data_IF_739760331650
#
_entry.id   IF_739760331650
#
_cell.length_a   1.000
_cell.length_b   1.000
_cell.length_c   1.000
_cell.angle_alpha   90.00
_cell.angle_beta   90.00
_cell.angle_gamma   90.00
#
_symmetry.space_group_name_H-M   'P 1'
#
loop_
_entity.id
_entity.type
_entity.pdbx_description
1 polymer ?
#
# COMPACT_ATOMS: atom_id res chain seq x y z
N UNK A 1 -22.99 10.62 -4.88
CA UNK A 1 -22.24 9.88 -5.75
C UNK A 1 -22.72 10.08 -7.10
N UNK A 2 -21.67 10.43 -7.84
CA UNK A 2 -21.45 10.78 -9.86
C UNK A 2 -22.13 9.35 -10.11
N UNK A 3 -21.69 8.26 -9.77
CA UNK A 3 -22.34 7.03 -10.23
C UNK A 3 -23.79 6.85 -10.07
N UNK A 4 -24.18 7.03 -9.24
CA UNK A 4 -26.07 6.94 -8.45
C UNK A 4 -26.91 7.43 -9.77
N UNK A 5 -26.02 8.83 -10.27
CA UNK A 5 -27.17 9.33 -11.17
C UNK A 5 -27.35 8.32 -12.11
N UNK A 6 -26.60 7.37 -12.86
CA UNK A 6 -26.76 6.27 -14.06
C UNK A 6 -27.61 4.87 -13.39
N UNK A 7 -28.21 5.26 -12.75
CA UNK A 7 -28.73 4.01 -12.61
C UNK A 7 -28.43 2.89 -11.25
N UNK A 8 -29.15 2.04 -10.93
CA UNK A 8 -29.46 0.75 -9.79
C UNK A 8 -27.99 -0.35 -10.06
N UNK A 9 -28.13 -0.61 -12.05
CA UNK A 9 -27.20 -1.29 -12.11
C UNK A 9 -26.34 -0.67 -12.66
N UNK A 10 -25.84 0.55 -12.51
CA UNK A 10 -24.37 0.68 -12.73
C UNK A 10 -23.75 0.81 -11.41
N UNK A 11 -24.76 1.26 -10.39
CA UNK A 11 -24.15 1.03 -8.78
C UNK A 11 -23.80 -0.35 -8.49
N UNK A 12 -24.48 -1.08 -8.72
CA UNK A 12 -24.52 -2.85 -8.17
C UNK A 12 -23.26 -3.32 -9.25
N UNK A 13 -23.03 -3.02 -10.75
CA UNK A 13 -21.85 -2.93 -11.16
C UNK A 13 -20.45 -2.61 -10.07
N UNK A 14 -20.41 -1.35 -10.59
CA UNK A 14 -19.06 -0.77 -9.33
C UNK A 14 -19.03 -1.17 -8.04
N UNK A 15 -20.23 -1.44 -7.23
CA UNK A 15 -20.03 -2.38 -6.13
C UNK A 15 -18.95 -3.34 -6.50
N UNK A 16 -19.58 -4.41 -7.26
CA UNK A 16 -18.61 -5.77 -7.39
C UNK A 16 -17.67 -5.53 -7.79
N UNK A 17 -16.98 -4.67 -8.79
CA UNK A 17 -15.96 -4.43 -8.79
C UNK A 17 -14.91 -3.49 -8.06
N UNK A 18 -15.60 -2.77 -7.15
CA UNK A 18 -14.34 -2.50 -6.07
C UNK A 18 -14.10 -3.82 -5.54
N UNK A 19 -15.16 -4.66 -5.23
CA UNK A 19 -14.32 -5.62 -4.62
C UNK A 19 -13.78 -6.73 -5.07
N UNK A 20 -13.83 -6.49 -6.11
CA UNK A 20 -13.06 -7.72 -6.89
C UNK A 20 -11.26 -6.69 -7.11
N UNK A 21 -11.21 -5.10 -7.22
CA UNK A 21 -10.15 -4.41 -7.05
C UNK A 21 -9.43 -4.53 -5.96
N UNK A 22 -10.18 -4.26 -4.98
CA UNK A 22 -9.58 -4.56 -2.95
C UNK A 22 -8.62 -5.95 -3.47
N UNK A 23 -8.87 -6.69 -3.90
CA UNK A 23 -8.08 -8.27 -3.92
C UNK A 23 -6.74 -8.04 -4.98
N UNK A 24 -6.77 -7.15 -5.65
CA UNK A 24 -5.87 -6.86 -6.85
C UNK A 24 -4.60 -5.47 -6.43
N UNK A 25 -5.31 -4.99 -5.00
CA UNK A 25 -4.73 -3.52 -4.31
C UNK A 25 -3.83 -4.12 -3.19
N UNK A 26 -4.40 -5.47 -2.42
CA UNK A 26 -3.77 -5.61 -1.23
C UNK A 26 -2.37 -6.13 -1.66
N UNK A 27 -2.07 -6.94 -2.80
CA UNK A 27 -0.77 -7.44 -2.88
C UNK A 27 0.27 -6.60 -2.87
N UNK A 28 -0.41 -5.27 -4.19
CA UNK A 28 0.08 -3.80 -4.26
C UNK A 28 0.45 -3.27 -3.23
N UNK A 29 -0.13 -2.96 -2.33
CA UNK A 29 -0.22 -2.18 -1.12
C UNK A 29 1.17 -3.13 -0.13
N UNK A 30 1.10 -4.63 -0.06
CA UNK A 30 1.66 -5.10 0.77
C UNK A 30 3.65 -5.14 0.51
N UNK A 31 3.34 -5.15 -0.47
CA UNK A 31 4.83 -5.11 -1.43
C UNK A 31 5.64 -3.81 -1.68
N UNK A 32 4.38 -2.61 -1.25
CA UNK A 32 4.72 -1.20 -1.11
C UNK A 32 5.21 -1.03 0.38
N UNK A 33 4.20 -1.65 1.09
CA UNK A 33 5.14 -1.37 2.60
C UNK A 33 6.30 -2.20 3.02
N UNK A 34 6.78 -3.63 2.80
CA UNK A 34 7.54 -4.21 2.75
C UNK A 34 9.00 -3.27 2.39
N UNK A 35 8.36 -2.96 0.87
CA UNK A 35 9.92 -1.65 0.37
C UNK A 35 10.14 -0.58 1.10
N UNK A 36 8.56 0.44 1.29
CA UNK A 36 9.16 0.80 2.61
C UNK A 36 9.99 0.97 4.13
N UNK A 37 9.26 -0.52 4.39
CA UNK A 37 10.53 -0.73 5.96
C UNK A 37 12.34 -1.19 5.44
N UNK A 38 11.90 -1.90 4.06
CA UNK A 38 13.22 -2.16 3.49
C UNK A 38 14.32 -0.63 3.24
N UNK A 39 13.67 -0.13 2.67
CA UNK A 39 14.47 1.69 2.45
C UNK A 39 14.92 2.19 3.60
N UNK A 40 13.87 1.79 4.77
CA UNK A 40 13.97 2.88 6.28
C UNK A 40 15.06 2.20 6.89
N UNK A 41 15.30 0.90 6.78
CA UNK A 41 16.51 0.33 7.37
C UNK A 41 18.08 0.79 6.21
N UNK A 42 17.61 0.48 5.35
CA UNK A 42 18.70 1.37 4.20
C UNK A 42 19.36 2.64 4.87
N UNK A 43 18.03 3.39 4.82
CA UNK A 43 18.02 5.13 4.90
C UNK A 43 18.69 5.26 6.45
N UNK A 44 18.60 4.85 7.37
CA UNK A 44 19.68 4.70 8.74
C UNK A 44 20.57 4.42 8.78
N UNK A 45 20.72 3.11 7.27
CA UNK A 45 22.90 2.85 7.13
C UNK A 45 23.33 3.42 6.81
N UNK A 46 22.74 4.33 5.69
CA UNK A 46 23.28 5.23 5.08
C UNK A 46 23.41 4.86 3.66
N UNK A 47 22.97 3.57 3.27
CA UNK A 47 23.44 2.41 2.35
C UNK A 47 22.21 2.50 1.33
N UNK A 48 22.37 3.80 0.42
CA UNK A 48 21.72 5.02 -0.42
C UNK A 48 21.51 3.76 -1.93
N UNK A 49 22.87 3.43 -2.08
CA UNK A 49 22.63 2.17 -3.11
C UNK A 49 21.58 1.09 -2.96
N UNK A 50 21.58 0.58 -1.93
CA UNK A 50 20.51 -0.70 -1.50
C UNK A 50 18.78 0.09 -1.53
N UNK A 51 19.11 1.44 -1.17
CA UNK A 51 17.47 1.97 -0.97
C UNK A 51 17.03 2.36 -2.42
N UNK A 52 17.35 2.84 -3.43
CA UNK A 52 17.66 2.57 -5.11
C UNK A 52 16.95 0.98 -5.89
N UNK A 53 18.42 0.15 -5.23
CA UNK A 53 17.78 -1.37 -5.59
C UNK A 53 16.49 -1.78 -4.76
N UNK A 54 16.08 -1.62 -3.96
CA UNK A 54 14.64 -1.70 -3.42
C UNK A 54 13.80 -1.06 -3.77
N UNK A 55 13.77 0.21 -4.16
CA UNK A 55 12.81 1.29 -5.04
C UNK A 55 12.85 0.23 -6.33
N UNK A 56 13.66 0.02 -7.16
CA UNK A 56 13.49 -0.62 -8.46
C UNK A 56 13.20 -2.00 -8.75
N UNK A 57 13.48 -3.06 -7.69
CA UNK A 57 13.03 -3.86 -7.51
C UNK A 57 12.02 -4.53 -7.31
N UNK A 58 11.71 -3.56 -6.18
CA UNK A 58 9.89 -3.80 -5.64
C UNK A 58 9.14 -2.71 -6.60
N UNK A 59 9.27 -1.66 -7.46
CA UNK A 59 8.69 -1.75 -8.85
C UNK A 59 8.04 -2.66 -9.88
N UNK A 60 9.88 -3.37 -10.20
CA UNK A 60 9.34 -4.49 -11.21
C UNK A 60 8.63 -5.55 -10.04
N UNK A 61 8.93 -5.71 -8.97
CA UNK A 61 8.10 -7.16 -8.66
C UNK A 61 6.38 -6.63 -8.67
N UNK A 62 6.08 -5.37 -8.14
CA UNK A 62 4.50 -4.88 -8.29
C UNK A 62 3.92 -4.98 -9.42
N UNK A 63 5.06 -4.90 -10.47
CA UNK A 63 4.25 -4.82 -11.79
C UNK A 63 4.13 -6.06 -12.32
N UNK A 64 4.99 -6.94 -12.07
CA UNK A 64 4.57 -8.33 -12.85
C UNK A 64 3.94 -8.95 -11.64
N UNK A 65 3.52 -8.67 -10.48
CA UNK A 65 2.20 -9.49 -9.47
C UNK A 65 1.43 -8.86 -10.02
N UNK A 66 1.12 -7.47 -9.99
CA UNK A 66 -0.14 -6.95 -10.20
C UNK A 66 -0.50 -7.07 -11.83
N UNK A 67 0.20 -7.38 -12.96
CA UNK A 67 -0.50 -7.85 -13.95
C UNK A 67 -0.38 -9.51 -14.10
N UNK A 68 0.42 -10.31 -13.51
CA UNK A 68 -0.22 -11.78 -12.97
C UNK A 68 -1.63 -11.54 -12.64
N UNK A 69 -2.16 -10.66 -11.53
CA UNK A 69 -3.28 -10.71 -10.99
C UNK A 69 -4.56 -10.04 -12.09
N UNK A 70 -4.14 -9.28 -12.92
CA UNK A 70 -5.24 -8.61 -13.75
C UNK A 70 -5.01 -9.94 -14.92
N UNK A 71 -4.26 -10.46 -14.80
CA UNK A 71 -4.00 -11.28 -16.49
C UNK A 71 -6.00 -12.08 -16.19
N UNK A 72 -5.62 -13.28 -15.01
CA UNK A 72 -7.32 -13.26 -14.85
C UNK A 72 -8.74 -12.71 -14.75
N UNK A 73 -8.24 -11.56 -13.96
CA UNK A 73 -9.62 -10.22 -14.12
C UNK A 73 -10.17 -9.72 -15.31
N UNK A 74 -9.20 -9.98 -16.94
CA UNK A 74 -9.13 -9.68 -17.93
C UNK A 74 -10.22 -10.81 -18.65
N UNK A 75 -8.69 -11.75 -18.60
CA UNK A 75 -9.48 -13.34 -19.30
C UNK A 75 -10.91 -14.05 -18.40
N UNK A 76 -11.31 -14.63 -17.85
CA UNK A 76 -12.11 -14.35 -16.70
C UNK A 76 -13.20 -13.97 -16.09
N UNK A 77 -13.56 -12.37 -16.92
CA UNK A 77 -14.18 -11.36 -16.20
C UNK A 77 -16.01 -11.67 -15.76
N UNK A 78 -15.97 -12.50 -16.69
CA UNK A 78 -17.61 -12.92 -16.88
C UNK A 78 -17.35 -13.55 -15.91
N UNK A 79 -16.45 -14.94 -15.50
CA UNK A 79 -16.63 -16.13 -14.44
C UNK A 79 -16.35 -15.37 -12.95
N UNK A 80 -15.62 -14.27 -13.02
CA UNK A 80 -14.95 -13.02 -11.76
C UNK A 80 -16.16 -12.80 -11.35
N UNK A 81 -17.03 -11.97 -12.38
CA UNK A 81 -18.23 -10.70 -12.19
C UNK A 81 -19.47 -11.83 -11.92
N UNK A 82 -19.93 -13.01 -12.06
CA UNK A 82 -20.77 -13.85 -12.28
C UNK A 82 -20.76 -14.15 -10.94
N UNK A 83 -19.93 -14.33 -10.11
CA UNK A 83 -20.13 -14.53 -8.70
C UNK A 83 -20.43 -13.74 -7.77
N UNK A 84 -20.79 -12.53 -7.84
CA UNK A 84 -21.28 -11.35 -7.38
C UNK A 84 -22.43 -10.88 -8.25
N UNK A 85 -22.56 -10.55 -9.10
CA UNK A 85 -24.05 -10.03 -10.19
C UNK A 85 -24.58 -11.78 -11.11
N UNK A 86 -25.64 -11.08 -11.29
CA UNK A 86 -26.58 -12.17 -11.98
C UNK A 86 -26.24 -12.42 -13.33
N UNK A 87 -25.82 -13.65 -13.77
CA UNK A 87 -25.98 -13.76 -15.56
C UNK A 87 -26.88 -13.36 -16.26
N UNK A 88 -26.18 -12.83 -17.49
CA UNK A 88 -27.07 -11.68 -18.34
C UNK A 88 -27.78 -10.44 -17.75
N UNK A 89 -27.18 -10.27 -16.65
CA UNK A 89 -27.83 -8.72 -16.06
C UNK A 89 -27.43 -7.60 -16.90
N UNK A 90 -27.73 -6.82 -17.21
CA UNK A 90 -26.83 -4.76 -17.09
C UNK A 90 -25.83 -4.68 -16.67
N UNK A 91 -25.92 -5.17 -15.31
CA UNK A 91 -25.25 -4.52 -14.72
C UNK A 91 -23.98 -5.58 -14.71
N UNK A 92 -23.81 -7.14 -15.08
CA UNK A 92 -23.02 -7.40 -15.25
C UNK A 92 -21.91 -7.18 -16.65
N UNK A 93 -22.81 -6.97 -17.78
CA UNK A 93 -21.67 -6.48 -18.69
C UNK A 93 -21.33 -4.72 -18.53
N UNK A 94 -22.08 -3.68 -17.57
CA UNK A 94 -21.66 -2.72 -17.20
C UNK A 94 -20.24 -2.44 -16.14
N UNK A 95 -20.24 -3.90 -15.39
CA UNK A 95 -19.16 -4.17 -14.93
C UNK A 95 -18.07 -4.61 -15.23
N UNK A 96 -17.89 -5.45 -16.45
CA UNK A 96 -16.80 -6.20 -17.56
C UNK A 96 -16.75 -4.68 -18.32
N UNK A 97 -17.27 -3.76 -18.88
CA UNK A 97 -17.13 -2.58 -19.56
C UNK A 97 -16.03 -1.67 -18.44
N UNK A 98 -16.94 -1.84 -17.71
CA UNK A 98 -15.86 -0.64 -16.27
C UNK A 98 -14.49 -1.42 -16.26
N UNK A 99 -14.41 -2.76 -15.71
CA UNK A 99 -13.19 -3.59 -15.42
C UNK A 99 -12.04 -3.28 -16.52
N UNK A 100 -12.56 -3.29 -17.68
CA UNK A 100 -11.49 -3.64 -19.14
C UNK A 100 -10.79 -2.45 -19.11
N UNK A 101 -11.16 -1.15 -18.63
CA UNK A 101 -11.10 0.57 -18.85
C UNK A 101 -9.99 0.50 -17.05
N UNK A 102 -11.02 -0.10 -16.17
CA UNK A 102 -10.21 0.63 -15.18
C UNK A 102 -8.62 -0.26 -14.58
N UNK A 103 -8.99 -1.30 -14.84
CA UNK A 103 -7.91 -2.59 -14.02
C UNK A 103 -6.15 -1.87 -14.54
N UNK A 104 -6.15 -1.10 -15.50
CA UNK A 104 -4.98 -0.45 -16.28
C UNK A 104 -3.69 0.51 -15.10
N UNK A 105 -5.30 1.19 -14.28
CA UNK A 105 -4.71 1.94 -13.07
C UNK A 105 -4.09 1.28 -11.82
N UNK A 106 -4.69 -0.09 -11.70
CA UNK A 106 -3.59 -0.78 -10.85
C UNK A 106 -2.06 -1.17 -11.06
N UNK A 107 -1.93 -1.26 -12.33
CA UNK A 107 -0.14 -1.33 -12.55
C UNK A 107 0.25 0.02 -12.63
N UNK A 108 -0.31 1.55 -12.72
CA UNK A 108 0.03 2.99 -12.19
C UNK A 108 0.25 3.11 -10.89
N UNK A 109 -0.81 2.53 -10.10
CA UNK A 109 -1.02 2.35 -8.58
C UNK A 109 -0.01 1.93 -8.11
N UNK A 110 -0.15 0.67 -8.69
CA UNK A 110 1.15 -0.22 -7.66
C UNK A 110 2.45 1.05 -7.45
N UNK A 111 3.13 1.07 -8.73
CA UNK A 111 4.59 1.46 -9.22
C UNK A 111 4.73 3.27 -8.69
N UNK A 112 3.28 3.44 -8.07
CA UNK A 112 3.27 5.15 -7.36
C UNK A 112 3.14 4.75 -5.99
N UNK A 113 2.89 3.90 -5.37
CA UNK A 113 2.49 3.22 -3.98
C UNK A 113 3.88 2.95 -3.44
N UNK A 114 4.86 1.94 -4.59
CA UNK A 114 6.03 1.01 -3.92
C UNK A 114 6.92 2.56 -3.83
N UNK A 115 6.91 3.32 -4.82
CA UNK A 115 7.96 4.75 -4.90
C UNK A 115 7.38 5.66 -3.49
N UNK A 116 6.15 6.06 -3.32
CA UNK A 116 5.86 6.85 -2.51
C UNK A 116 6.11 6.15 -1.12
N UNK A 117 6.01 4.92 -1.14
CA UNK A 117 6.91 4.11 0.34
C UNK A 117 7.93 4.10 -0.17
N UNK A 118 8.87 4.21 -0.75
CA UNK A 118 10.65 4.23 -0.44
C UNK A 118 10.75 6.33 0.32
N UNK A 119 9.80 7.14 -0.44
CA UNK A 119 10.31 8.25 0.00
C UNK A 119 10.08 8.70 1.13
N UNK A 120 8.78 7.93 1.45
CA UNK A 120 8.17 8.02 3.03
C UNK A 120 8.92 7.43 3.96
N UNK A 121 9.88 6.11 3.70
CA UNK A 121 11.10 5.91 4.59
C UNK A 121 12.08 6.48 5.10
N UNK A 122 12.43 8.15 4.24
CA UNK A 122 13.06 9.11 4.89
C UNK A 122 13.00 10.41 5.63
N UNK A 123 11.80 9.86 5.97
CA UNK A 123 10.48 11.38 6.53
C UNK A 123 10.05 11.86 5.68
N UNK A 124 9.76 12.60 4.44
CA UNK A 124 9.42 13.28 3.54
C UNK A 124 7.91 12.77 2.80
N UNK A 125 6.67 12.67 3.88
CA UNK A 125 5.60 12.51 4.03
C UNK A 125 4.56 13.66 3.10
N UNK A 126 5.17 14.60 3.40
CA UNK A 126 4.10 15.76 2.64
C UNK A 126 3.94 15.89 1.62
N UNK A 127 4.77 15.57 0.60
CA UNK A 127 4.98 15.27 -1.15
C UNK A 127 4.40 13.89 -1.63
N UNK A 128 4.46 12.73 -1.07
CA UNK A 128 3.63 11.83 -1.69
C UNK A 128 2.45 12.13 -1.03
N UNK A 129 1.77 12.66 0.08
CA UNK A 129 0.56 13.12 0.33
C UNK A 129 -0.24 14.44 -0.43
N UNK A 130 0.55 14.82 -1.37
CA UNK A 130 -0.20 15.79 -1.97
C UNK A 130 -0.05 15.54 -3.35
N UNK A 131 0.91 14.67 -3.63
CA UNK A 131 0.16 14.10 -5.17
C UNK A 131 -0.57 13.32 -5.07
N UNK A 132 -0.73 12.63 -3.94
CA UNK A 132 -2.06 11.42 -4.00
C UNK A 132 -3.56 12.22 -3.73
N UNK A 133 -3.46 13.66 -3.26
CA UNK A 133 -4.23 14.18 -3.23
C UNK A 133 -4.77 14.92 -4.70
N UNK A 134 -4.20 15.56 -5.09
CA UNK A 134 -3.67 16.40 -6.38
C UNK A 134 -3.75 15.41 -7.49
N UNK A 135 -3.61 14.11 -7.58
CA UNK A 135 -4.53 13.32 -8.23
C UNK A 135 -5.61 13.15 -8.76
N UNK A 136 -6.16 12.98 -7.02
CA UNK A 136 -7.66 12.78 -6.64
C UNK A 136 -8.53 13.55 -7.28
N UNK A 137 -7.85 14.98 -6.34
CA UNK A 137 -8.75 15.62 -6.60
C UNK A 137 -8.78 16.69 -7.77
N UNK A 138 -7.95 17.05 -7.96
CA UNK A 138 -7.06 17.78 -8.74
C UNK A 138 -6.92 17.14 -10.70
N UNK A 139 -6.79 15.69 -10.44
CA UNK A 139 -6.99 15.48 -11.77
C UNK A 139 -8.14 14.43 -12.42
N UNK A 140 -8.68 13.65 -11.01
CA UNK A 140 -10.13 12.22 -11.27
C UNK A 140 -11.29 12.95 -11.39
N UNK A 141 -11.03 14.59 -10.42
CA UNK A 141 -12.63 14.75 -10.52
C UNK A 141 -13.06 15.82 -11.80
N UNK A 142 -12.01 16.45 -12.07
CA UNK A 142 -12.33 17.55 -13.17
C UNK A 142 -12.00 17.13 -14.33
N UNK A 143 -11.41 15.50 -14.37
CA UNK A 143 -11.32 14.98 -15.56
C UNK A 143 -12.74 14.31 -15.83
N UNK A 144 -13.71 13.90 -14.89
CA UNK A 144 -14.68 13.20 -14.82
C UNK A 144 -15.94 14.03 -15.49
N UNK A 145 -15.64 15.12 -14.82
CA UNK A 145 -16.60 16.24 -14.85
C UNK A 145 -16.25 17.27 -16.40
N UNK A 146 -15.42 17.17 -16.96
CA UNK A 146 -15.55 18.02 -18.69
C UNK A 146 -15.60 17.17 -19.43
N UNK A 147 -15.70 15.68 -19.22
CA UNK A 147 -15.57 14.60 -20.31
C UNK A 147 -17.06 13.84 -19.88
N UNK A 148 -17.97 14.25 -18.67
CA UNK A 148 -19.06 13.58 -18.91
C UNK A 148 -20.09 14.05 -20.03
N UNK A 149 -20.19 15.19 -20.25
CA UNK A 149 -20.80 16.09 -21.56
C UNK A 149 -20.66 14.88 -22.43
N UNK A 150 -19.39 14.62 -23.15
CA UNK A 150 -19.09 13.75 -24.00
C UNK A 150 -19.26 12.40 -24.16
N UNK A 151 -18.87 12.05 -23.18
CA UNK A 151 -18.58 10.22 -22.84
C UNK A 151 -19.52 9.63 -21.74
N UNK A 152 -20.11 10.12 -21.09
CA UNK A 152 -21.20 10.34 -20.21
C UNK A 152 -20.74 8.91 -18.77
N UNK A 153 -21.15 8.03 -18.85
CA UNK A 153 -20.86 7.23 -17.69
C UNK A 153 -18.73 7.16 -17.67
N UNK A 154 -18.45 6.60 -18.81
CA UNK A 154 -17.14 6.44 -19.47
C UNK A 154 -16.23 7.57 -18.89
N UNK A 155 -16.38 8.68 -19.14
CA UNK A 155 -15.80 9.47 -18.22
C UNK A 155 -15.48 9.35 -16.73
N UNK A 156 -16.36 9.08 -16.13
CA UNK A 156 -16.11 7.97 -15.12
C UNK A 156 -14.55 7.23 -14.82
N UNK A 157 -15.19 6.06 -15.62
CA UNK A 157 -14.12 5.18 -15.59
C UNK A 157 -12.99 5.71 -16.08
N UNK A 158 -12.56 5.98 -17.22
CA UNK A 158 -11.41 6.51 -17.92
C UNK A 158 -10.75 7.72 -16.69
N UNK A 159 -11.52 8.35 -15.70
CA UNK A 159 -10.69 9.09 -14.74
C UNK A 159 -10.06 7.95 -13.38
N UNK A 160 -9.94 6.93 -13.71
CA UNK A 160 -9.09 6.05 -12.77
C UNK A 160 -8.24 6.24 -13.22
N UNK A 161 -7.62 5.47 -14.89
CA UNK A 161 -5.92 5.02 -15.42
C UNK A 161 -5.46 6.46 -15.63
N UNK A 162 -6.46 7.34 -15.61
CA UNK A 162 -6.02 8.82 -16.18
C UNK A 162 -4.97 9.63 -14.98
N UNK A 163 -6.20 9.61 -13.47
CA UNK A 163 -5.26 9.84 -12.66
C UNK A 163 -3.74 9.07 -11.71
N UNK A 164 -4.12 8.01 -12.18
CA UNK A 164 -3.55 7.17 -11.69
C UNK A 164 -2.36 7.21 -12.10
N UNK A 165 -1.71 7.22 -13.41
CA UNK A 165 -1.03 7.63 -14.11
C UNK A 165 -0.39 9.18 -14.11
N UNK A 166 -1.22 10.30 -14.09
CA UNK A 166 -0.88 11.40 -12.97
C UNK A 166 0.20 10.81 -11.71
N UNK A 167 -0.44 10.44 -11.39
CA UNK A 167 0.15 10.07 -9.50
C UNK A 167 1.62 9.30 -9.72
N UNK A 168 1.52 8.22 -10.73
CA UNK A 168 2.68 7.82 -10.93
C UNK A 168 3.91 8.88 -11.66
N UNK A 169 3.10 9.28 -12.53
CA UNK A 169 4.30 10.46 -13.20
C UNK A 169 5.05 11.07 -12.14
N UNK A 170 4.02 11.70 -11.29
CA UNK A 170 4.49 12.40 -10.26
C UNK A 170 5.47 12.07 -9.09
N UNK A 171 5.07 11.04 -8.93
CA UNK A 171 5.83 9.97 -8.07
C UNK A 171 7.05 9.75 -8.20
N UNK A 172 7.06 9.45 -9.36
CA UNK A 172 8.95 8.85 -10.73
C UNK A 172 9.52 10.77 -10.39
N UNK A 173 9.00 11.40 -10.96
CA UNK A 173 9.87 12.64 -11.11
C UNK A 173 9.98 13.11 -9.38
N UNK A 174 9.01 13.53 -8.38
CA UNK A 174 9.67 13.60 -7.12
C UNK A 174 10.54 12.70 -6.75
N UNK A 175 10.48 11.36 -7.04
CA UNK A 175 11.56 10.99 -6.62
C UNK A 175 13.07 10.73 -7.36
N UNK A 176 12.78 10.99 -8.63
CA UNK A 176 14.26 11.35 -9.37
C UNK A 176 14.58 12.71 -9.25
N UNK A 177 13.71 14.09 -9.28
CA UNK A 177 14.36 15.62 -9.10
C UNK A 177 13.61 15.76 -7.51
N UNK A 178 12.93 15.30 -6.86
CA UNK A 178 12.73 16.00 -5.15
C UNK A 178 13.89 15.23 -4.51
N UNK A 179 13.63 16.49 -3.19
CA UNK A 179 14.65 16.85 -2.55
C UNK A 179 14.34 15.59 -0.99
N UNK A 180 13.93 14.39 -1.54
CA UNK A 180 13.57 13.62 -0.36
C UNK A 180 14.36 13.14 0.09
N UNK A 181 15.47 12.94 -0.55
CA UNK A 181 16.97 12.38 0.23
C UNK A 181 17.48 13.43 1.48
N UNK A 182 17.21 14.53 1.27
CA UNK A 182 17.46 15.62 2.69
C UNK A 182 16.73 16.19 3.49
N UNK A 183 15.46 15.16 3.20
CA UNK A 183 14.81 14.70 4.77
C UNK A 183 15.45 14.62 5.79
N UNK A 184 15.63 14.97 6.96
CA UNK A 184 16.02 14.33 8.33
C UNK A 184 14.87 13.69 9.05
N UNK A 185 14.58 12.60 9.26
CA UNK A 185 13.97 12.46 10.17
C UNK A 185 14.24 12.48 11.56
N UNK A 186 15.39 12.88 11.90
CA UNK A 186 15.92 12.72 12.87
C UNK A 186 17.26 14.33 13.59
N UNK A 187 16.70 14.96 13.33
CA UNK A 187 17.64 16.15 14.07
C UNK A 187 16.93 16.16 15.37
N UNK A 188 16.41 15.83 15.93
CA UNK A 188 15.62 15.86 17.22
C UNK A 188 16.19 14.73 18.44
N UNK A 189 17.22 13.74 18.02
CA UNK A 189 17.61 13.05 18.53
C UNK A 189 19.05 12.52 18.88
N UNK A 190 19.66 12.96 18.23
CA UNK A 190 21.02 13.43 17.99
C UNK A 190 22.06 14.01 19.19
N UNK A 191 20.90 14.43 19.80
CA UNK A 191 21.71 14.73 21.30
C UNK A 191 21.07 14.45 22.72
N UNK A 192 20.27 13.07 22.55
CA UNK A 192 19.48 12.53 23.59
C UNK A 192 20.90 12.09 24.02
N UNK A 193 21.27 12.17 25.45
CA UNK A 193 22.37 11.43 25.93
C UNK A 193 21.79 9.69 25.79
N UNK A 194 22.83 8.74 25.79
CA UNK A 194 22.34 7.63 25.74
C UNK A 194 21.29 7.29 27.15
N UNK A 195 20.20 7.06 26.89
CA UNK A 195 19.27 6.45 27.95
C UNK A 195 19.84 5.97 29.26
N UNK A 196 20.16 6.52 30.10
CA UNK A 196 21.07 5.56 31.17
C UNK A 196 20.09 4.51 31.06
N UNK A 197 21.17 3.17 30.92
CA UNK A 197 20.05 1.92 31.05
C UNK A 197 19.67 1.63 32.36
N UNK A 198 18.41 1.63 32.78
CA UNK A 198 18.53 1.89 34.51
C UNK A 198 19.02 0.91 34.69
N UNK A 199 19.56 0.93 35.35
CA UNK A 199 20.33 0.16 36.15
C UNK A 199 19.95 -1.13 36.63
N UNK A 200 20.65 -2.26 36.76
CA UNK A 200 19.61 -3.76 36.32
C UNK A 200 19.14 -3.61 37.59
N UNK A 201 18.03 -3.71 38.15
CA UNK A 201 17.39 -4.00 39.44
C UNK A 201 17.93 -4.48 40.15
N UNK A 202 18.73 -4.33 41.66
CA UNK A 202 19.41 -5.15 42.26
C UNK A 202 19.10 -6.66 42.31
N UNK A 203 20.21 -7.81 42.11
CA UNK A 203 19.04 -9.50 41.66
C UNK A 203 18.27 -8.93 43.18
N UNK A 204 17.17 -9.97 43.71
CA UNK A 204 16.46 -10.07 44.15
C UNK A 204 17.38 -10.50 45.80
N UNK A 205 17.05 -10.13 46.56
CA UNK A 205 18.27 -10.46 47.85
C UNK A 205 17.78 -11.23 48.14
N UNK A 206 18.93 -12.64 47.91
CA UNK A 206 18.48 -14.56 48.24
C UNK A 206 17.72 -14.04 49.81
N UNK A 207 16.43 -14.73 49.79
CA UNK A 207 15.64 -14.73 50.49
C UNK A 207 15.78 -15.79 51.67
N UNK A 208 16.41 -15.59 52.78
CA UNK A 208 17.10 -16.73 53.57
C UNK A 208 16.02 -17.83 53.62
N UNK A 209 14.48 -17.49 53.62
CA UNK A 209 13.73 -18.53 53.71
C UNK A 209 13.83 -19.35 52.27
N UNK A 210 14.19 -19.34 51.08
CA UNK A 210 14.27 -19.90 49.80
C UNK A 210 15.39 -20.65 50.10
N UNK A 211 16.68 -20.60 50.61
CA UNK A 211 17.85 -21.33 51.12
C UNK A 211 17.55 -22.39 51.64
N UNK A 212 16.50 -22.63 52.96
CA UNK A 212 16.01 -23.85 53.66
C UNK A 212 15.31 -24.55 52.66
N UNK A 213 14.25 -24.19 51.96
CA UNK A 213 13.74 -25.62 51.00
C UNK A 213 14.61 -26.24 50.20
N UNK A 214 15.66 -25.82 49.26
CA UNK A 214 16.61 -26.85 48.79
C UNK A 214 17.07 -28.40 49.43
N UNK A 215 17.74 -28.12 50.24
CA UNK A 215 17.47 -29.61 50.88
C UNK A 215 16.61 -30.38 50.86
N UNK A 216 14.95 -30.01 51.46
CA UNK A 216 14.12 -30.68 51.18
C UNK A 216 13.98 -31.44 49.80
N UNK A 217 13.63 -31.02 48.80
CA UNK A 217 13.24 -31.69 47.80
C UNK A 217 14.25 -32.26 46.91
N UNK A 218 15.83 -31.97 46.86
CA UNK A 218 16.47 -33.26 46.37
C UNK A 218 16.51 -34.64 47.26
N UNK A 219 15.41 -34.74 48.47
CA UNK A 219 15.14 -36.60 48.83
C UNK A 219 14.54 -36.58 48.15
N UNK A 220 13.28 -35.89 47.40
CA UNK A 220 12.02 -36.86 47.17
C UNK A 220 12.35 -37.49 45.71
N UNK A 221 13.42 -37.14 44.82
CA UNK A 221 13.86 -37.62 43.60
C UNK A 221 14.89 -39.12 43.87
N UNK A 222 15.35 -39.49 44.74
CA UNK A 222 16.06 -40.49 45.00
C UNK A 222 15.69 -42.00 45.55
N UNK A 223 13.66 -42.22 45.40
CA UNK A 223 13.31 -43.20 45.18
C UNK A 223 12.42 -43.53 44.20
N UNK A 224 12.62 -44.10 43.20
CA UNK A 224 12.20 -44.86 42.65
C UNK A 224 13.14 -45.78 41.67
#
# INVERSE_FOLDING_TARGET
>A
TMVNQYGTDTAAAYGASLQLWTYVQMPAMAIGAACSSMAAQNVGAQQWGRVRATARQGVLFNFLLTGVLIAPLILLDRYTLSLFLPDGSQALEAARHLNHIAVWSFLFFGVSFVISGVVRSTGAVLAPLLILAGSLWGVRVPFAEFLQPYMGVDAIWWSFPASSLVSMLLSLAYYRWGGWRKARMLDGQAHGTPAEVPATPPSPVADPDVALLKPALSRVDGRM
#
